data_IF_335433832392
#
_entry.id   IF_335433832392
#
_cell.length_a   1.000
_cell.length_b   1.000
_cell.length_c   1.000
_cell.angle_alpha   90.00
_cell.angle_beta   90.00
_cell.angle_gamma   90.00
#
_symmetry.space_group_name_H-M   'P 1'
#
loop_
_entity.id
_entity.type
_entity.pdbx_description
1 polymer ?
#
# COMPACT_ATOMS: atom_id res chain seq x y z
N UNK A 1 -8.04 -10.38 -14.94
CA UNK A 1 -7.52 -10.08 -13.24
C UNK A 1 -6.83 -11.26 -12.54
N UNK A 2 -5.59 -10.77 -12.23
CA UNK A 2 -4.93 -11.86 -11.76
C UNK A 2 -4.89 -11.54 -10.26
N UNK A 3 -5.20 -12.36 -9.45
CA UNK A 3 -4.88 -11.86 -7.81
C UNK A 3 -4.11 -11.58 -7.37
N UNK A 4 -3.51 -10.45 -6.69
CA UNK A 4 -2.22 -10.21 -5.57
C UNK A 4 -2.22 -10.60 -4.61
N UNK A 5 -1.73 -11.49 -4.16
CA UNK A 5 -1.14 -11.80 -2.47
C UNK A 5 -0.48 -11.19 -1.68
N UNK A 6 -0.89 -10.29 -0.91
CA UNK A 6 -0.10 -9.61 0.05
C UNK A 6 0.82 -10.82 1.21
N UNK A 7 1.67 -10.82 1.17
CA UNK A 7 2.21 -11.32 2.41
C UNK A 7 2.47 -10.88 3.72
N UNK A 8 2.14 -11.81 4.81
CA UNK A 8 1.98 -10.87 6.26
C UNK A 8 3.10 -9.84 6.52
N UNK A 9 4.51 -9.79 5.72
CA UNK A 9 5.32 -9.21 6.17
C UNK A 9 5.56 -7.88 5.49
N UNK A 10 4.51 -8.06 4.32
CA UNK A 10 4.38 -6.67 3.08
C UNK A 10 3.39 -5.76 3.78
N UNK A 11 2.19 -6.51 4.54
CA UNK A 11 1.20 -5.91 5.32
C UNK A 11 1.41 -5.20 6.58
N UNK A 12 2.69 -5.57 7.22
CA UNK A 12 3.34 -4.98 8.34
C UNK A 12 4.23 -3.84 8.09
N UNK A 13 4.77 -3.47 6.97
CA UNK A 13 5.57 -2.87 6.02
C UNK A 13 4.75 -1.42 6.21
N UNK A 14 3.94 -2.07 4.95
CA UNK A 14 2.61 -0.79 4.62
C UNK A 14 2.25 -0.30 5.83
N UNK A 15 1.35 -1.05 7.01
CA UNK A 15 0.92 -0.57 8.53
C UNK A 15 2.21 0.44 8.75
N UNK A 16 3.20 -0.09 8.98
CA UNK A 16 4.67 0.57 9.47
C UNK A 16 4.76 2.26 9.12
N UNK A 17 4.81 2.18 7.57
CA UNK A 17 5.15 3.19 6.52
C UNK A 17 3.74 4.25 6.62
N UNK A 18 2.84 3.56 6.91
CA UNK A 18 1.18 4.66 7.34
C UNK A 18 1.23 5.31 8.37
N UNK A 19 1.59 4.32 9.93
CA UNK A 19 2.18 5.14 10.90
C UNK A 19 2.90 6.17 10.54
N UNK A 20 4.13 5.77 9.74
CA UNK A 20 5.44 7.13 10.06
C UNK A 20 4.83 8.13 9.51
N UNK A 21 4.38 7.99 7.92
CA UNK A 21 3.79 9.14 7.17
C UNK A 21 2.60 9.96 8.07
N UNK A 22 1.53 9.32 9.37
CA UNK A 22 0.42 10.07 9.51
C UNK A 22 1.00 10.87 10.61
N UNK A 23 2.43 10.65 11.34
CA UNK A 23 3.46 11.66 11.94
C UNK A 23 4.07 12.71 11.65
N UNK A 24 3.99 12.64 10.14
CA UNK A 24 5.08 13.81 9.60
C UNK A 24 3.26 14.96 9.09
N UNK A 25 2.59 14.43 8.55
CA UNK A 25 1.22 15.66 8.48
C UNK A 25 -0.10 14.80 8.73
N UNK A 26 -1.19 14.99 9.69
CA UNK A 26 -2.16 14.36 9.23
C UNK A 26 -2.72 13.95 8.04
N UNK A 27 -3.62 13.01 8.13
CA UNK A 27 -4.12 12.30 6.71
C UNK A 27 -2.99 11.90 5.73
N UNK A 28 -1.41 11.99 6.64
CA UNK A 28 -0.37 11.44 4.87
C UNK A 28 -0.51 9.83 5.18
N UNK A 29 -0.99 9.25 6.28
CA UNK A 29 -0.87 8.36 6.01
C UNK A 29 -1.78 6.98 5.72
N UNK A 30 -3.33 7.84 5.55
CA UNK A 30 -4.59 7.47 4.59
C UNK A 30 -3.79 7.84 3.39
N UNK A 31 -2.97 8.65 2.57
CA UNK A 31 -2.89 8.55 1.55
C UNK A 31 -1.57 8.17 1.03
N UNK A 32 -0.96 7.64 1.82
CA UNK A 32 0.07 6.20 1.42
C UNK A 32 -0.41 5.07 1.03
N UNK A 33 -1.35 5.01 1.99
CA UNK A 33 -2.12 3.51 1.91
C UNK A 33 -3.16 3.90 0.45
N UNK A 34 -3.51 4.77 -0.57
CA UNK A 34 -4.36 4.83 -1.12
C UNK A 34 -3.52 4.40 -2.75
N UNK A 35 -1.72 5.07 -2.47
CA UNK A 35 -1.22 5.49 -3.36
C UNK A 35 -0.51 3.73 -3.82
N UNK A 36 -0.21 3.24 -2.20
CA UNK A 36 0.41 1.52 -2.00
C UNK A 36 -0.91 0.66 -3.16
N UNK A 37 -2.23 0.99 -3.13
CA UNK A 37 -3.11 0.17 -3.25
C UNK A 37 -3.50 0.62 -4.89
N UNK A 38 -3.04 1.91 -5.41
CA UNK A 38 -3.04 2.24 -6.80
C UNK A 38 -1.73 1.44 -7.63
N UNK A 39 -0.89 0.99 -7.07
CA UNK A 39 0.17 0.44 -7.28
C UNK A 39 -0.26 -1.12 -7.52
N UNK A 40 -0.98 -1.72 -7.14
CA UNK A 40 -1.00 -3.33 -6.21
C UNK A 40 -1.98 -3.34 -7.96
N UNK A 41 -2.97 -2.04 -7.87
CA UNK A 41 -4.13 -2.26 -8.94
C UNK A 41 -3.56 -2.15 -10.17
N UNK A 42 -2.74 -1.20 -10.35
CA UNK A 42 -2.16 -1.30 -11.56
C UNK A 42 -1.00 -2.75 -12.27
N UNK A 43 -0.38 -3.12 -11.16
CA UNK A 43 0.08 -4.72 -11.27
C UNK A 43 -0.43 -5.55 -11.50
N UNK A 44 -2.08 -5.82 -10.85
CA UNK A 44 -2.90 -6.71 -11.16
C UNK A 44 -3.38 -6.43 -12.00
N UNK A 45 -3.83 -5.35 -13.28
CA UNK A 45 -3.93 -4.99 -14.50
C UNK A 45 -3.27 -5.92 -15.72
N UNK A 46 -1.68 -5.63 -15.57
CA UNK A 46 -0.95 -5.85 -16.34
C UNK A 46 0.17 -7.12 -15.78
N UNK A 47 -0.37 -8.33 -15.50
CA UNK A 47 0.46 -9.32 -15.11
C UNK A 47 1.35 -9.11 -16.25
N UNK A 48 2.96 -9.94 -15.84
CA UNK A 48 3.74 -10.30 -16.71
C UNK A 48 3.89 -11.66 -16.99
#
# INVERSE_FOLDING_TARGET
MSVVRIEPEAEAELGAGARWYEKQRAGLGGEFIDAADEAVSRIAAFPM
#
